data_IF_888404915508
#
_entry.id   IF_888404915508
#
_cell.length_a   1.000
_cell.length_b   1.000
_cell.length_c   1.000
_cell.angle_alpha   90.00
_cell.angle_beta   90.00
_cell.angle_gamma   90.00
#
_symmetry.space_group_name_H-M   'P 1'
#
loop_
_entity.id
_entity.type
_entity.pdbx_description
1 polymer ?
#
# COMPACT_ATOMS: atom_id res chain seq x y z
N UNK A 1 -6.14 36.25 -22.69
CA UNK A 1 -5.18 35.25 -23.26
C UNK A 1 -4.59 34.54 -22.35
N UNK A 2 -4.63 34.41 -21.09
CA UNK A 2 -3.81 34.21 -19.70
C UNK A 2 -4.56 32.52 -20.12
N UNK A 3 -5.34 32.22 -20.92
CA UNK A 3 -5.60 30.92 -20.49
C UNK A 3 -4.70 29.99 -21.93
N UNK A 4 -4.03 30.89 -22.74
CA UNK A 4 -2.81 30.26 -23.77
C UNK A 4 -1.96 30.51 -23.12
N UNK A 5 -1.27 30.91 -21.85
CA UNK A 5 -0.28 30.53 -21.40
C UNK A 5 0.06 29.64 -19.64
N UNK A 6 -1.39 29.46 -19.79
CA UNK A 6 -1.90 27.95 -18.49
C UNK A 6 -1.12 27.00 -18.76
N UNK A 7 -1.44 26.34 -19.88
CA UNK A 7 -1.07 24.73 -20.58
C UNK A 7 0.26 25.07 -20.97
N UNK A 8 1.09 25.87 -21.34
CA UNK A 8 2.14 25.86 -21.42
C UNK A 8 3.73 25.49 -20.47
N UNK A 9 2.31 26.49 -19.45
CA UNK A 9 3.08 26.51 -17.93
C UNK A 9 3.20 25.56 -17.20
N UNK A 10 2.05 25.00 -17.39
CA UNK A 10 1.44 23.69 -17.15
C UNK A 10 2.93 22.28 -17.27
N UNK A 11 2.37 22.79 -18.63
CA UNK A 11 3.81 21.12 -19.21
C UNK A 11 4.97 21.28 -19.04
N UNK A 12 5.44 22.14 -18.80
CA UNK A 12 6.75 22.50 -18.42
C UNK A 12 6.42 22.31 -16.88
N UNK A 13 6.19 22.72 -15.86
CA UNK A 13 5.94 21.84 -14.49
C UNK A 13 5.80 20.36 -14.54
N UNK A 14 5.45 19.84 -15.74
CA UNK A 14 4.86 18.11 -15.47
C UNK A 14 6.43 17.97 -15.57
N UNK A 15 7.07 18.53 -16.87
CA UNK A 15 8.60 18.13 -17.62
C UNK A 15 9.60 18.27 -16.68
N UNK A 16 9.56 18.74 -15.78
CA UNK A 16 10.45 19.17 -14.82
C UNK A 16 10.50 18.24 -13.54
N UNK A 17 9.10 17.76 -13.67
CA UNK A 17 8.68 16.69 -12.10
C UNK A 17 8.98 15.43 -12.91
N UNK A 18 8.87 14.77 -14.18
CA UNK A 18 9.32 13.73 -14.66
C UNK A 18 10.49 13.37 -14.93
N UNK A 19 11.78 14.83 -15.17
CA UNK A 19 13.13 15.02 -15.05
C UNK A 19 13.58 14.38 -13.72
N UNK A 20 13.29 15.10 -12.96
CA UNK A 20 13.14 14.49 -10.98
C UNK A 20 13.17 13.31 -10.75
N UNK A 21 11.81 12.99 -11.27
CA UNK A 21 11.37 11.43 -11.54
C UNK A 21 12.92 10.51 -11.63
N UNK A 22 12.88 10.62 -12.77
CA UNK A 22 13.86 9.72 -13.29
C UNK A 22 15.14 10.38 -13.17
N UNK A 23 15.79 10.74 -12.37
CA UNK A 23 16.59 11.19 -12.02
C UNK A 23 17.37 11.14 -10.92
N UNK A 24 16.24 11.28 -10.09
CA UNK A 24 15.40 11.41 -8.53
C UNK A 24 16.21 9.78 -7.64
N UNK A 25 16.09 8.85 -8.73
CA UNK A 25 15.93 7.31 -8.32
C UNK A 25 15.33 6.92 -7.36
N UNK A 26 14.99 5.21 -7.10
CA UNK A 26 14.06 4.57 -6.59
C UNK A 26 13.83 5.14 -5.03
N UNK A 27 14.77 5.73 -4.57
CA UNK A 27 14.64 5.78 -3.50
C UNK A 27 13.66 7.24 -2.90
N UNK A 28 13.49 8.22 -3.33
CA UNK A 28 12.51 9.08 -3.77
C UNK A 28 11.32 8.75 -3.45
N UNK A 29 11.34 7.79 -4.94
CA UNK A 29 9.48 7.12 -4.81
C UNK A 29 9.51 6.17 -3.74
N UNK A 30 9.87 5.64 -3.37
CA UNK A 30 9.73 4.90 -2.19
C UNK A 30 9.75 5.64 -0.83
N UNK A 31 10.18 6.70 -0.53
CA UNK A 31 10.01 7.50 0.69
C UNK A 31 8.38 8.07 0.58
N UNK A 32 8.24 8.59 -0.72
CA UNK A 32 7.15 8.90 -0.93
C UNK A 32 6.00 8.34 -0.65
N UNK A 33 6.06 6.94 -1.00
CA UNK A 33 5.02 5.93 -0.72
C UNK A 33 4.67 5.95 0.88
N UNK A 34 6.03 5.48 1.47
CA UNK A 34 6.03 5.27 2.60
C UNK A 34 5.15 6.60 3.60
N UNK A 35 5.64 7.77 2.95
CA UNK A 35 4.74 8.85 3.87
C UNK A 35 3.58 8.69 3.52
N UNK A 36 3.05 8.16 2.34
CA UNK A 36 1.68 8.66 1.89
C UNK A 36 0.31 7.44 2.66
N UNK A 37 1.30 6.12 2.27
CA UNK A 37 0.57 5.10 2.95
C UNK A 37 0.86 4.22 4.21
N UNK A 38 0.06 4.13 5.22
CA UNK A 38 -0.07 3.51 6.30
C UNK A 38 -0.61 2.30 6.36
N UNK A 39 0.10 0.98 6.80
CA UNK A 39 -0.50 -0.39 6.34
C UNK A 39 0.16 -0.88 7.71
N UNK A 40 -0.83 -2.41 8.29
CA UNK A 40 -0.42 -2.48 9.27
C UNK A 40 -1.45 -4.22 9.36
N UNK A 41 -0.72 -4.96 9.97
CA UNK A 41 -1.64 -6.32 9.79
C UNK A 41 -1.40 -7.09 11.05
N UNK A 42 -2.43 -7.00 11.80
CA UNK A 42 -1.84 -7.58 13.53
C UNK A 42 -2.47 -9.12 13.68
N UNK A 43 -2.11 -9.81 14.31
CA UNK A 43 -2.85 -10.84 15.25
C UNK A 43 -3.12 -10.92 16.39
N UNK A 44 -4.60 -10.80 16.71
CA UNK A 44 -4.91 -11.16 17.86
C UNK A 44 -5.48 -12.16 18.85
N UNK A 45 -4.52 -13.10 20.14
CA UNK A 45 -5.08 -14.06 20.10
C UNK A 45 -6.65 -14.75 20.46
N UNK A 46 -7.35 -13.28 20.07
CA UNK A 46 -8.65 -14.19 19.99
C UNK A 46 -9.15 -14.70 19.03
N UNK A 47 -8.40 -14.90 18.10
CA UNK A 47 -8.50 -15.63 16.80
C UNK A 47 -8.96 -15.11 15.29
N UNK A 48 -8.07 -13.25 15.06
CA UNK A 48 -8.19 -13.16 13.93
C UNK A 48 -7.17 -11.70 14.02
N UNK A 49 -7.23 -11.72 12.49
CA UNK A 49 -5.75 -10.61 11.85
C UNK A 49 -6.50 -9.56 11.84
N UNK A 50 -6.43 -7.96 12.31
CA UNK A 50 -6.82 -6.84 11.88
C UNK A 50 -5.66 -6.19 10.57
N UNK A 51 -6.46 -6.11 9.42
CA UNK A 51 -5.24 -5.02 8.56
C UNK A 51 -6.08 -4.10 8.48
N UNK A 52 -5.06 -3.12 8.35
CA UNK A 52 -5.17 -1.61 8.45
C UNK A 52 -5.18 -1.00 7.60
N UNK A 53 -5.22 -0.20 6.75
CA UNK A 53 -4.60 0.79 5.29
C UNK A 53 -5.36 1.90 5.72
N UNK A 54 -4.30 3.06 5.31
CA UNK A 54 -4.83 4.46 5.28
C UNK A 54 -3.66 5.06 4.00
N UNK A 55 -4.47 5.77 2.94
CA UNK A 55 -4.30 7.07 2.76
C UNK A 55 -4.04 7.96 2.69
N UNK A 56 -3.24 8.46 3.29
CA UNK A 56 -2.99 10.08 3.49
C UNK A 56 -3.66 10.84 2.54
N UNK A 57 -3.01 10.94 1.25
CA UNK A 57 -3.66 11.84 0.43
C UNK A 57 -4.63 12.07 -0.28
N UNK A 58 -5.47 10.27 0.05
CA UNK A 58 -6.88 10.80 -0.18
C UNK A 58 -7.26 10.41 -1.94
N UNK A 59 -6.25 9.82 -2.56
CA UNK A 59 -6.55 9.23 -3.76
C UNK A 59 -5.98 7.92 -4.23
N UNK A 60 -6.42 7.03 -3.61
CA UNK A 60 -6.85 5.78 -3.90
C UNK A 60 -7.79 5.37 -4.09
N UNK A 61 -7.86 4.57 -5.66
CA UNK A 61 -9.35 4.61 -6.19
C UNK A 61 -10.28 3.04 -5.81
N UNK A 62 -8.87 2.19 -5.91
CA UNK A 62 -8.60 0.84 -5.58
C UNK A 62 -7.92 0.24 -5.14
N UNK A 63 -8.14 -1.02 -4.06
CA UNK A 63 -7.45 -1.52 -3.56
C UNK A 63 -7.64 -3.05 -3.50
N UNK A 64 -7.41 -4.32 -4.03
CA UNK A 64 -7.24 -5.91 -3.88
C UNK A 64 -6.27 -5.88 -2.77
N UNK A 65 -6.35 -6.25 -1.70
CA UNK A 65 -5.83 -6.94 -0.55
C UNK A 65 -5.76 -8.84 -0.81
N UNK A 66 -4.81 -9.20 -0.38
CA UNK A 66 -4.66 -10.72 -0.74
C UNK A 66 -3.56 -11.12 0.35
N UNK A 67 -3.98 -12.29 1.33
CA UNK A 67 -3.30 -13.29 2.16
C UNK A 67 -3.20 -14.28 1.42
N UNK A 68 -1.95 -14.42 1.10
CA UNK A 68 -0.80 -15.58 0.20
C UNK A 68 -0.79 -16.39 1.69
N UNK A 69 -0.92 -17.69 0.98
CA UNK A 69 -0.32 -19.34 1.36
C UNK A 69 -1.40 -19.69 2.13
N UNK A 70 -2.81 -19.30 2.03
CA UNK A 70 -4.07 -20.00 2.93
C UNK A 70 -4.39 -21.23 2.36
N UNK A 71 -5.16 -21.85 3.04
CA UNK A 71 -5.74 -22.92 2.09
C UNK A 71 -6.54 -22.63 1.09
N UNK A 72 -7.51 -21.45 1.30
CA UNK A 72 -8.47 -20.67 0.65
C UNK A 72 -7.95 -19.42 0.49
N UNK A 73 -7.79 -19.23 -0.88
CA UNK A 73 -6.93 -17.75 -0.72
C UNK A 73 -8.04 -16.61 -0.82
N UNK A 74 -7.56 -15.79 0.27
CA UNK A 74 -8.24 -15.13 1.25
C UNK A 74 -8.32 -13.48 0.05
N UNK A 75 -8.60 -12.79 -0.37
CA UNK A 75 -8.75 -11.68 -1.94
C UNK A 75 -10.07 -10.67 -1.45
N UNK A 76 -10.23 -9.82 -1.22
CA UNK A 76 -11.00 -8.42 -0.87
C UNK A 76 -10.50 -7.23 -1.70
N UNK A 77 -11.44 -6.52 -2.41
CA UNK A 77 -11.13 -5.53 -3.37
C UNK A 77 -12.06 -4.16 -2.26
N UNK A 78 -11.39 -3.61 -1.91
CA UNK A 78 -12.16 -1.84 -1.49
C UNK A 78 -11.62 -1.02 -2.77
N UNK A 79 -12.91 0.29 -2.42
CA UNK A 79 -12.32 1.74 -3.12
C UNK A 79 -12.00 2.59 -2.12
N UNK A 80 -12.21 2.32 -0.92
CA UNK A 80 -11.81 3.47 -0.57
C UNK A 80 -10.74 3.98 0.19
N UNK A 81 -10.38 5.06 0.72
CA UNK A 81 -9.15 5.23 0.97
C UNK A 81 -8.38 5.11 2.53
N UNK A 82 -9.71 3.97 3.34
CA UNK A 82 -9.16 4.19 4.58
C UNK A 82 -9.61 2.85 4.70
N UNK A 83 -9.71 1.33 5.35
CA UNK A 83 -10.10 0.72 6.06
C UNK A 83 -9.24 -0.13 6.81
N UNK A 84 -10.05 -0.48 7.22
CA UNK A 84 -9.67 -1.68 8.81
C UNK A 84 -10.82 -3.06 8.11
N UNK A 85 -10.31 -4.11 8.11
CA UNK A 85 -10.39 -5.77 7.74
C UNK A 85 -10.36 -6.64 8.52
N UNK A 86 -10.99 -7.60 9.15
CA UNK A 86 -10.69 -8.77 10.06
C UNK A 86 -11.67 -9.62 9.71
N UNK A 87 -10.08 -10.31 9.71
CA UNK A 87 -10.44 -12.02 9.16
C UNK A 87 -9.86 -13.11 9.71
N UNK A 88 -10.94 -13.73 9.91
CA UNK A 88 -10.50 -14.82 10.96
C UNK A 88 -8.96 -15.90 10.50
N UNK A 89 -8.90 -15.78 11.59
CA UNK A 89 -7.23 -16.39 11.83
C UNK A 89 -7.40 -17.37 12.93
N UNK A 90 -7.50 -18.62 13.10
CA UNK A 90 -8.17 -19.37 14.59
C UNK A 90 -7.22 -19.14 15.25
N UNK A 91 -5.82 -19.75 14.84
CA UNK A 91 -4.27 -20.08 15.50
C UNK A 91 -3.23 -19.22 14.50
N UNK A 92 -1.91 -19.20 15.17
CA UNK A 92 -0.80 -18.65 14.65
C UNK A 92 -0.27 -19.74 13.49
N UNK A 93 0.50 -19.05 12.55
CA UNK A 93 0.82 -20.41 11.49
C UNK A 93 2.03 -21.33 12.57
N UNK A 94 2.10 -22.51 12.03
CA UNK A 94 3.15 -23.21 12.59
C UNK A 94 4.81 -23.12 12.25
N UNK A 95 4.75 -22.47 11.17
CA UNK A 95 6.01 -21.88 10.38
C UNK A 95 6.07 -20.80 10.25
N UNK A 96 5.50 -19.78 11.03
CA UNK A 96 5.18 -18.45 11.26
C UNK A 96 4.56 -17.56 10.32
N UNK A 97 4.91 -16.12 10.56
CA UNK A 97 3.97 -15.11 9.84
C UNK A 97 4.32 -15.30 8.20
N UNK A 98 6.13 -15.63 8.17
CA UNK A 98 6.66 -14.89 6.80
C UNK A 98 5.57 -15.66 5.32
N UNK A 99 5.13 -17.17 5.75
CA UNK A 99 4.53 -17.81 4.85
C UNK A 99 2.86 -17.24 4.61
N UNK A 100 2.48 -16.26 5.52
CA UNK A 100 1.25 -15.69 5.17
C UNK A 100 1.72 -13.85 5.02
N UNK A 101 2.28 -13.30 3.52
CA UNK A 101 2.74 -11.96 3.75
C UNK A 101 1.19 -11.36 3.12
N UNK A 102 1.22 -10.48 3.40
CA UNK A 102 -0.45 -9.49 3.04
C UNK A 102 0.40 -8.74 2.22
N UNK A 103 -0.37 -8.53 1.05
CA UNK A 103 -0.03 -7.90 -0.28
C UNK A 103 -1.36 -7.12 -0.44
N UNK A 104 -1.11 -5.70 -1.11
CA UNK A 104 -2.23 -4.99 -1.22
C UNK A 104 -1.48 -4.05 -2.76
N UNK A 105 -2.48 -4.60 -3.62
CA UNK A 105 -2.40 -3.90 -5.16
C UNK A 105 -3.44 -2.41 -5.30
N UNK A 106 -3.08 -1.37 -5.57
CA UNK A 106 -3.43 -0.05 -5.08
C UNK A 106 -3.25 0.37 -6.46
N UNK A 107 -4.31 0.85 -6.94
CA UNK A 107 -4.63 2.20 -7.81
C UNK A 107 -4.74 3.18 -7.00
N UNK A 108 -4.00 4.22 -7.81
CA UNK A 108 -3.77 5.75 -7.02
C UNK A 108 -3.66 6.76 -8.40
N UNK A 109 -4.20 8.45 -8.22
CA UNK A 109 -4.39 8.60 -8.82
C UNK A 109 -3.05 9.41 -9.17
N UNK A 110 -2.21 9.66 -8.30
CA UNK A 110 -1.02 10.52 -8.51
C UNK A 110 0.30 9.15 -8.72
N UNK A 111 0.10 8.24 -7.74
CA UNK A 111 1.69 7.12 -8.10
C UNK A 111 0.87 6.10 -8.79
N UNK A 112 -0.06 6.17 -9.50
CA UNK A 112 -0.69 4.66 -10.65
C UNK A 112 -0.90 3.53 -10.08
N UNK A 113 -0.36 2.72 -10.34
CA UNK A 113 -0.45 1.20 -10.06
C UNK A 113 0.66 0.80 -8.69
N UNK A 114 0.64 0.62 -7.87
CA UNK A 114 1.32 0.35 -6.92
C UNK A 114 1.23 -1.16 -6.29
N UNK A 115 2.28 -1.68 -5.49
CA UNK A 115 2.19 -2.98 -4.70
C UNK A 115 2.72 -2.28 -3.19
N UNK A 116 1.98 -3.35 -2.50
CA UNK A 116 2.46 -2.51 -1.20
C UNK A 116 2.55 -4.25 -0.07
N UNK A 117 3.52 -4.88 0.40
CA UNK A 117 3.84 -6.02 0.98
C UNK A 117 3.75 -5.80 2.64
N UNK A 118 3.14 -6.53 3.19
CA UNK A 118 4.02 -6.81 4.56
C UNK A 118 3.37 -8.07 5.34
N UNK A 119 4.56 -8.38 6.41
CA UNK A 119 3.49 -9.58 6.86
C UNK A 119 2.79 -9.17 8.55
N UNK A 120 1.92 -10.33 8.85
CA UNK A 120 1.23 -10.16 9.77
C UNK A 120 2.37 -10.33 11.07
N UNK A 121 1.78 -9.64 12.51
CA UNK A 121 2.75 -10.28 13.18
C UNK A 121 1.71 -9.74 14.71
N UNK A 122 2.43 -10.42 15.87
CA UNK A 122 1.28 -10.16 17.05
C UNK A 122 1.36 -9.01 17.64
N UNK A 123 0.65 -8.74 18.26
CA UNK A 123 0.32 -7.46 18.92
C UNK A 123 1.52 -6.95 19.68
N UNK A 124 2.16 -7.77 20.44
CA UNK A 124 3.32 -7.46 21.67
C UNK A 124 4.56 -6.47 20.57
N UNK A 125 4.96 -7.51 19.08
CA UNK A 125 5.80 -7.38 18.50
C UNK A 125 5.83 -6.14 17.90
N UNK A 126 7.03 -6.00 17.25
CA UNK A 126 7.56 -4.63 16.28
C UNK A 126 6.97 -4.88 15.21
N UNK A 127 6.31 -3.69 14.69
CA UNK A 127 5.80 -3.48 13.13
C UNK A 127 6.78 -3.47 12.00
N UNK A 128 6.25 -5.03 11.38
CA UNK A 128 7.23 -5.47 10.41
C UNK A 128 7.64 -4.16 8.97
N UNK A 129 8.47 -4.41 8.19
CA UNK A 129 8.38 -2.98 7.37
C UNK A 129 7.50 -3.65 6.23
N UNK A 130 7.31 -2.57 5.52
CA UNK A 130 6.01 -2.47 4.38
C UNK A 130 7.11 -2.07 3.16
N UNK A 131 6.93 -3.44 2.06
CA UNK A 131 7.87 -3.58 1.01
C UNK A 131 6.78 -2.97 0.18
N UNK A 132 7.82 -1.74 -0.80
CA UNK A 132 6.55 -0.86 -1.94
C UNK A 132 7.23 -0.96 -3.46
N UNK A 133 6.78 -1.67 -4.12
CA UNK A 133 7.21 -1.53 -5.33
C UNK A 133 6.14 -1.26 -6.64
N UNK A 134 6.75 -0.67 -7.52
CA UNK A 134 6.15 -0.42 -8.84
C UNK A 134 5.77 -1.11 -9.74
N UNK A 135 5.04 -1.84 -10.95
CA UNK A 135 5.35 -2.20 -11.98
C UNK A 135 6.15 -2.05 -13.28
#
# INVERSE_FOLDING_TARGET
MAKKLGPPIFLGVFTVLAIVLLTGGASDDKDALRQTFQVDAVYYDTGHVEVSFFDKSQKTTNVVMEILGMDETFQKTFSDTEFIEIIPFPNEPKYGWAIHPVVLEIDHEEFGHIQLKTEIHPLEDSIPPVIYSTP
#
